data_IF_811857703381
#
_entry.id   IF_811857703381
#
_cell.length_a   1.000
_cell.length_b   1.000
_cell.length_c   1.000
_cell.angle_alpha   90.00
_cell.angle_beta   90.00
_cell.angle_gamma   90.00
#
_symmetry.space_group_name_H-M   'P 1'
#
loop_
_entity.id
_entity.type
_entity.pdbx_description
1 polymer ?
#
# COMPACT_ATOMS: atom_id res chain seq x y z
N UNK A 1 -5.98 23.02 -3.93
CA UNK A 1 -4.14 22.45 -3.78
C UNK A 1 -4.26 21.03 -4.48
N UNK A 2 -3.62 21.15 -5.63
CA UNK A 2 -3.51 20.21 -6.12
C UNK A 2 -2.38 19.09 -5.56
N UNK A 3 -2.18 17.42 -5.13
CA UNK A 3 -2.15 16.73 -4.64
C UNK A 3 -0.52 16.24 -4.96
N UNK A 4 0.60 16.68 -4.13
CA UNK A 4 1.71 15.99 -4.70
C UNK A 4 1.94 14.56 -5.06
N UNK A 5 3.41 14.68 -5.77
CA UNK A 5 3.15 12.79 -6.08
C UNK A 5 3.47 12.03 -4.94
N UNK A 6 4.29 12.44 -4.00
CA UNK A 6 4.43 11.64 -2.89
C UNK A 6 2.81 11.64 -1.81
N UNK A 7 1.71 13.09 -1.74
CA UNK A 7 0.79 12.64 -1.38
C UNK A 7 -0.04 11.55 -1.66
N UNK A 8 0.06 11.37 -3.14
CA UNK A 8 -0.84 10.78 -3.88
C UNK A 8 0.09 8.96 -3.90
N UNK A 9 1.20 9.10 -3.71
CA UNK A 9 1.43 8.01 -3.48
C UNK A 9 1.41 6.98 -2.16
N UNK A 10 1.46 7.26 -1.03
CA UNK A 10 0.85 7.70 0.39
C UNK A 10 -0.80 7.14 0.59
N UNK A 11 -1.47 7.50 -0.48
CA UNK A 11 -2.61 7.18 -0.54
C UNK A 11 -3.02 6.34 -1.28
N UNK A 12 -2.15 6.01 -2.40
CA UNK A 12 -2.30 4.32 -2.97
C UNK A 12 -1.66 3.05 -2.41
N UNK A 13 -0.54 3.91 -1.57
CA UNK A 13 0.07 2.28 -0.93
C UNK A 13 -1.23 2.27 0.52
N UNK A 14 -1.48 3.17 1.10
CA UNK A 14 -2.54 2.96 1.96
C UNK A 14 -3.88 1.99 1.89
N UNK A 15 -4.31 2.61 0.65
CA UNK A 15 -5.61 2.04 -0.28
C UNK A 15 -5.13 0.14 -0.57
N UNK A 16 -3.82 0.21 -0.95
CA UNK A 16 -3.22 -1.28 -1.13
C UNK A 16 -3.12 -1.93 -0.15
N UNK A 17 -2.48 -0.93 1.06
CA UNK A 17 -2.50 -2.11 2.14
C UNK A 17 -4.19 -2.69 2.85
N UNK A 18 -4.97 -1.37 2.72
CA UNK A 18 -6.33 -1.76 3.27
C UNK A 18 -6.88 -3.26 2.57
N UNK A 19 -7.10 -3.21 1.02
CA UNK A 19 -7.28 -3.75 0.32
C UNK A 19 -6.45 -5.08 0.15
N UNK A 20 -5.18 -5.38 0.54
CA UNK A 20 -4.92 -6.40 1.04
C UNK A 20 -5.27 -7.05 1.83
N UNK A 21 -5.11 -6.63 3.13
CA UNK A 21 -5.52 -7.08 4.70
C UNK A 21 -7.03 -7.35 4.41
N UNK A 22 -8.17 -7.00 3.60
CA UNK A 22 -9.72 -7.66 3.76
C UNK A 22 -9.38 -8.38 2.61
N UNK A 23 -8.47 -8.51 1.74
CA UNK A 23 -8.46 -9.40 0.42
C UNK A 23 -7.99 -10.86 1.60
N UNK A 24 -7.21 -10.95 2.18
CA UNK A 24 -6.34 -11.66 3.31
C UNK A 24 -7.61 -12.53 3.92
N UNK A 25 -7.86 -11.40 4.27
CA UNK A 25 -9.25 -11.85 5.49
C UNK A 25 -10.28 -12.59 5.06
N UNK A 26 -10.46 -12.08 3.80
CA UNK A 26 -11.21 -13.49 2.72
C UNK A 26 -10.79 -14.76 2.54
N UNK A 27 -9.97 -14.83 2.54
CA UNK A 27 -8.74 -16.01 1.36
C UNK A 27 -8.85 -16.07 0.45
N UNK A 28 -8.88 -14.19 -0.44
CA UNK A 28 -8.89 -14.28 -1.72
C UNK A 28 -7.78 -13.78 -2.36
N UNK A 29 -6.95 -13.81 -1.31
CA UNK A 29 -5.59 -13.53 -2.15
C UNK A 29 -4.67 -14.81 -3.04
N UNK A 30 -4.23 -14.70 -4.23
CA UNK A 30 -3.69 -15.32 -4.21
C UNK A 30 -2.28 -16.38 -3.96
N UNK A 31 -2.15 -17.49 -3.89
CA UNK A 31 -1.35 -18.21 -3.10
C UNK A 31 0.04 -17.66 -3.51
N UNK A 32 1.11 -17.22 -2.19
CA UNK A 32 2.07 -16.65 -2.24
C UNK A 32 2.48 -15.48 -2.97
N UNK A 33 0.97 -14.02 -2.90
CA UNK A 33 1.25 -12.74 -2.65
C UNK A 33 1.32 -12.43 -1.66
N UNK A 34 2.46 -11.32 -1.62
CA UNK A 34 3.33 -10.24 -0.77
C UNK A 34 2.46 -9.11 -0.64
N UNK A 35 2.26 -8.39 0.88
CA UNK A 35 2.24 -6.96 0.84
C UNK A 35 2.58 -5.88 0.05
N UNK A 36 4.42 -6.28 -0.69
CA UNK A 36 4.86 -5.55 -1.22
C UNK A 36 4.36 -6.11 -2.74
N UNK A 37 4.78 -7.17 -3.50
CA UNK A 37 3.99 -7.64 -4.19
C UNK A 37 2.64 -6.74 -5.10
N UNK A 38 1.87 -7.24 -3.54
CA UNK A 38 0.60 -6.81 -4.12
C UNK A 38 0.18 -5.06 -4.20
N UNK A 39 1.25 -4.07 -3.70
CA UNK A 39 1.36 -2.76 -3.57
C UNK A 39 1.93 -2.37 -4.58
N UNK A 40 3.13 -2.94 -4.81
CA UNK A 40 4.19 -2.92 -6.48
C UNK A 40 2.80 -2.92 -7.63
N UNK A 41 1.88 -3.59 -7.57
CA UNK A 41 0.81 -4.00 -8.84
C UNK A 41 -0.07 -3.02 -8.87
N UNK A 42 -0.43 -2.08 -7.63
CA UNK A 42 -1.64 -0.89 -7.22
C UNK A 42 -0.79 0.58 -8.14
N UNK A 43 0.28 0.48 -8.05
CA UNK A 43 1.04 1.56 -8.33
C UNK A 43 1.42 2.00 -9.48
N UNK A 44 0.42 3.10 -9.79
CA UNK A 44 0.78 3.71 -10.99
C UNK A 44 2.25 3.67 -11.22
N UNK A 45 2.43 3.70 -12.57
CA UNK A 45 3.66 3.81 -13.44
C UNK A 45 4.55 5.10 -13.25
N UNK A 46 4.06 6.17 -13.08
CA UNK A 46 4.31 7.89 -12.79
C UNK A 46 4.58 8.14 -11.65
N UNK A 47 4.57 7.26 -11.14
CA UNK A 47 4.36 7.06 -9.40
C UNK A 47 5.85 6.43 -9.07
N UNK A 48 6.22 5.10 -9.66
CA UNK A 48 6.95 4.70 -9.36
C UNK A 48 8.64 4.61 -9.08
N UNK A 49 8.87 5.85 -9.82
CA UNK A 49 9.81 6.54 -9.24
C UNK A 49 10.39 6.99 -8.64
N UNK A 50 9.38 7.35 -7.51
CA UNK A 50 9.32 8.01 -6.52
C UNK A 50 9.29 7.00 -5.15
N UNK A 51 8.60 5.52 -5.46
CA UNK A 51 8.22 4.50 -4.79
C UNK A 51 10.20 4.22 -3.65
N UNK A 52 9.82 3.85 -2.69
CA UNK A 52 10.75 3.33 -1.45
C UNK A 52 10.44 2.00 -0.77
N UNK A 53 10.84 0.76 -0.57
CA UNK A 53 10.71 0.03 0.55
C UNK A 53 10.16 0.74 1.98
N UNK A 54 11.05 1.55 2.38
CA UNK A 54 11.38 2.37 3.86
C UNK A 54 10.10 3.24 3.11
N UNK A 55 9.64 3.86 2.67
CA UNK A 55 8.08 4.28 2.49
C UNK A 55 6.67 3.43 2.53
N UNK A 56 6.81 2.39 2.20
CA UNK A 56 5.91 0.92 2.07
C UNK A 56 5.69 0.75 3.48
N UNK A 57 6.71 0.58 3.95
CA UNK A 57 7.01 0.09 5.46
C UNK A 57 6.33 1.53 6.23
N UNK A 58 6.72 2.29 6.62
CA UNK A 58 6.27 3.42 7.40
C UNK A 58 4.53 3.59 6.48
N UNK A 59 4.07 3.58 6.05
CA UNK A 59 2.70 3.18 5.93
C UNK A 59 1.85 2.36 6.19
N UNK A 60 2.75 1.10 5.95
CA UNK A 60 2.06 -0.34 6.25
C UNK A 60 1.64 -0.41 7.60
N UNK A 61 3.03 0.00 8.55
CA UNK A 61 3.19 0.15 10.25
C UNK A 61 2.21 1.23 10.54
N UNK A 62 1.78 2.60 9.90
CA UNK A 62 1.08 3.89 10.33
C UNK A 62 -0.48 2.87 10.58
N UNK A 63 -0.60 3.03 8.90
CA UNK A 63 -2.23 1.81 8.99
C UNK A 63 -2.75 0.68 9.73
N UNK A 64 -1.79 0.04 9.92
CA UNK A 64 -2.35 -1.16 10.91
C UNK A 64 -2.27 -0.86 12.30
N UNK A 65 -0.92 0.09 12.96
CA UNK A 65 -1.20 0.82 14.16
C UNK A 65 -2.72 1.14 14.08
N UNK A 66 -3.22 2.48 13.60
CA UNK A 66 -4.48 3.22 13.24
C UNK A 66 -5.40 2.10 13.38
N UNK A 67 -5.71 0.86 12.82
CA UNK A 67 -6.63 0.09 12.91
C UNK A 67 -6.50 -0.91 13.96
N UNK A 68 -5.82 -0.86 14.81
CA UNK A 68 -5.33 -1.60 15.83
C UNK A 68 -5.62 -1.11 17.32
N UNK A 69 -6.59 0.47 17.46
CA UNK A 69 -7.39 1.23 18.37
C UNK A 69 -9.06 0.98 18.29
#
# INVERSE_FOLDING_TARGET
>A
MVLTNKEKLVAVIANGVSVFSLLQEREELPKNTTMYDFVLKVIPEDLKPELSVELIDEVFQYVTSAHSS
#
